data_IF_320698589162
#
_entry.id   IF_320698589162
#
_cell.length_a   1.000
_cell.length_b   1.000
_cell.length_c   1.000
_cell.angle_alpha   90.00
_cell.angle_beta   90.00
_cell.angle_gamma   90.00
#
_symmetry.space_group_name_H-M   'P 1'
#
loop_
_entity.id
_entity.type
_entity.pdbx_description
1 polymer ?
#
# COMPACT_ATOMS: atom_id res chain seq x y z
N UNK A 1 18.73 -16.75 30.91
CA UNK A 1 18.99 -17.31 29.86
C UNK A 1 19.24 -16.01 29.06
N UNK A 2 20.32 -15.80 28.43
CA UNK A 2 20.40 -14.66 27.50
C UNK A 2 20.04 -14.82 26.65
N UNK A 3 19.36 -14.96 25.87
CA UNK A 3 18.84 -14.81 24.42
C UNK A 3 20.20 -14.24 23.93
N UNK A 4 21.11 -14.88 23.21
CA UNK A 4 22.19 -14.44 22.05
C UNK A 4 20.93 -13.96 21.04
N UNK A 5 20.72 -12.91 20.65
CA UNK A 5 20.64 -12.39 19.52
C UNK A 5 21.24 -12.85 18.58
N UNK A 6 21.02 -13.56 17.65
CA UNK A 6 22.04 -14.07 16.09
C UNK A 6 22.55 -12.48 15.68
N UNK A 7 23.73 -11.98 15.29
CA UNK A 7 24.26 -11.12 14.34
C UNK A 7 23.57 -11.43 13.37
N UNK A 8 23.15 -12.43 12.67
CA UNK A 8 22.21 -12.91 11.53
C UNK A 8 20.90 -12.47 11.51
N UNK A 9 20.22 -12.57 12.27
CA UNK A 9 19.22 -11.95 12.81
C UNK A 9 18.76 -10.63 12.56
N UNK A 10 19.62 -9.99 13.53
CA UNK A 10 20.18 -8.26 13.45
C UNK A 10 19.74 -7.74 11.69
N UNK A 11 20.72 -8.07 11.19
CA UNK A 11 21.44 -7.90 9.82
C UNK A 11 20.11 -8.03 8.87
N UNK A 12 19.08 -8.96 9.09
CA UNK A 12 18.44 -9.67 8.27
C UNK A 12 17.01 -8.77 9.17
N UNK A 13 16.46 -8.62 9.77
CA UNK A 13 15.80 -7.46 10.64
C UNK A 13 16.05 -6.42 10.52
N UNK A 14 17.11 -5.69 9.98
CA UNK A 14 17.59 -4.44 9.71
C UNK A 14 16.92 -3.98 8.08
N UNK A 15 18.00 -5.19 7.43
CA UNK A 15 17.42 -5.03 6.30
C UNK A 15 15.87 -5.05 5.84
N UNK A 16 15.37 -6.22 6.48
CA UNK A 16 13.84 -6.17 5.80
C UNK A 16 13.06 -4.74 6.72
N UNK A 17 13.11 -4.33 7.63
CA UNK A 17 12.96 -3.22 7.92
C UNK A 17 12.90 -2.08 7.46
N UNK A 18 14.22 -1.74 6.96
CA UNK A 18 14.33 -1.00 5.43
C UNK A 18 13.91 -0.86 4.39
N UNK A 19 13.53 -1.97 4.30
CA UNK A 19 12.89 -2.54 2.92
C UNK A 19 11.42 -2.30 3.19
N UNK A 20 11.11 -2.50 4.26
CA UNK A 20 9.31 -2.29 4.43
C UNK A 20 9.14 -1.02 4.76
N UNK A 21 9.99 -0.12 5.30
CA UNK A 21 9.73 1.19 5.78
C UNK A 21 9.95 1.72 4.46
N UNK A 22 10.83 1.71 3.36
CA UNK A 22 11.10 2.09 2.00
C UNK A 22 9.77 1.48 1.23
N UNK A 23 9.24 0.68 1.25
CA UNK A 23 8.43 0.60 0.12
C UNK A 23 6.86 0.82 0.90
N UNK A 24 6.74 0.86 1.95
CA UNK A 24 5.69 1.88 2.83
C UNK A 24 5.43 3.06 2.53
N UNK A 25 6.61 3.87 2.68
CA UNK A 25 6.75 5.24 2.94
C UNK A 25 5.84 5.48 1.25
N UNK A 26 6.39 5.15 -0.27
CA UNK A 26 5.66 5.47 -1.70
C UNK A 26 4.16 4.52 -1.30
N UNK A 27 3.37 3.62 -0.77
CA UNK A 27 2.66 2.82 -0.33
C UNK A 27 1.59 3.86 0.36
N UNK A 28 2.15 4.76 1.38
CA UNK A 28 1.23 5.79 2.25
C UNK A 28 1.08 7.05 1.58
N UNK A 29 2.20 7.54 0.56
CA UNK A 29 2.03 8.45 -0.58
C UNK A 29 1.26 8.12 -1.18
N UNK A 30 1.05 7.08 -1.61
CA UNK A 30 -0.05 6.87 -3.40
C UNK A 30 -1.32 6.60 -2.62
N UNK A 31 -1.72 5.81 -1.53
CA UNK A 31 -2.62 6.21 -0.11
C UNK A 31 -3.38 7.38 -0.01
N UNK A 32 -2.19 8.31 0.05
CA UNK A 32 -2.66 9.84 0.55
C UNK A 32 -3.23 10.34 -0.76
N UNK A 33 -2.65 10.27 -1.89
CA UNK A 33 -2.76 10.62 -3.39
C UNK A 33 -3.64 10.20 -3.61
N UNK A 34 -4.62 8.95 -3.45
CA UNK A 34 -5.73 8.21 -4.03
C UNK A 34 -6.87 8.80 -3.21
N UNK A 35 -6.54 9.75 -1.73
CA UNK A 35 -8.03 9.64 -0.80
C UNK A 35 -8.48 10.91 -1.29
N UNK A 36 -10.26 10.78 -1.80
CA UNK A 36 -10.69 11.56 -2.06
C UNK A 36 -10.91 12.77 -1.31
N UNK A 37 -10.82 12.89 0.13
CA UNK A 37 -10.60 13.86 0.93
C UNK A 37 -9.03 14.91 1.13
N UNK A 38 -8.38 14.58 -0.11
CA UNK A 38 -7.10 15.72 -0.23
C UNK A 38 -7.39 16.49 -1.21
N UNK A 39 -7.22 17.37 -1.08
CA UNK A 39 -7.30 18.56 -1.73
C UNK A 39 -6.38 18.98 -2.76
N UNK A 40 -4.88 18.66 -2.13
CA UNK A 40 -4.09 19.40 -2.81
C UNK A 40 -2.82 18.48 -2.69
N UNK A 41 -2.53 18.26 -4.26
CA UNK A 41 -1.61 17.31 -4.66
C UNK A 41 -0.04 17.67 -5.06
N UNK A 42 -0.05 19.03 -4.49
CA UNK A 42 1.31 19.57 -5.31
C UNK A 42 2.92 19.11 -4.43
N UNK A 43 2.63 18.33 -3.77
CA UNK A 43 3.78 17.89 -2.77
C UNK A 43 4.62 17.63 -3.53
N UNK A 44 5.66 17.33 -3.82
CA UNK A 44 6.49 16.87 -5.12
C UNK A 44 7.38 15.71 -4.45
N UNK A 45 7.10 15.42 -3.28
CA UNK A 45 7.70 13.99 -2.76
C UNK A 45 6.60 13.14 -3.02
N UNK A 46 5.16 13.53 -2.36
CA UNK A 46 4.33 12.58 -2.73
C UNK A 46 4.44 12.09 -4.36
N UNK A 47 4.05 13.28 -5.00
CA UNK A 47 4.03 12.98 -6.59
C UNK A 47 5.16 11.91 -6.84
N UNK A 48 6.67 12.01 -6.52
CA UNK A 48 7.94 10.96 -6.87
C UNK A 48 7.43 9.97 -5.99
N UNK A 49 7.00 9.67 -5.60
CA UNK A 49 6.40 8.83 -4.42
C UNK A 49 5.45 7.60 -5.25
N UNK A 50 4.14 8.09 -5.50
CA UNK A 50 3.40 8.31 -6.42
C UNK A 50 3.66 7.47 -7.81
N UNK A 51 4.70 8.11 -8.47
CA UNK A 51 5.14 7.71 -9.84
C UNK A 51 6.04 6.37 -9.47
N UNK A 52 6.88 6.19 -8.70
CA UNK A 52 7.72 5.35 -8.53
C UNK A 52 6.58 3.97 -8.38
N UNK A 53 5.68 4.19 -7.52
CA UNK A 53 4.34 3.22 -6.99
C UNK A 53 3.75 2.38 -8.36
N UNK A 54 3.31 3.62 -9.08
CA UNK A 54 2.83 3.36 -10.38
C UNK A 54 3.61 2.59 -11.45
N UNK A 55 5.30 2.59 -11.47
CA UNK A 55 5.85 2.18 -12.12
C UNK A 55 6.04 0.82 -12.00
N UNK A 56 5.99 0.64 -10.60
CA UNK A 56 6.05 -0.70 -9.76
C UNK A 56 5.11 -1.10 -10.27
N UNK A 57 3.60 -1.24 -10.13
CA UNK A 57 2.40 -1.87 -10.39
C UNK A 57 2.22 -2.30 -11.92
N UNK A 58 2.75 -0.98 -12.74
CA UNK A 58 2.98 -1.67 -14.43
C UNK A 58 3.79 -1.29 -15.13
N UNK A 59 4.25 -2.22 -15.56
CA UNK A 59 5.62 -2.19 -16.38
C UNK A 59 5.41 -2.32 -17.75
N UNK A 60 4.33 -2.15 -17.91
CA UNK A 60 3.74 -1.82 -19.39
C UNK A 60 3.20 -0.48 -19.67
N UNK A 61 3.88 0.57 -20.59
CA UNK A 61 3.75 1.81 -20.93
C UNK A 61 2.64 2.55 -21.11
N UNK A 62 1.33 1.71 -21.87
CA UNK A 62 0.23 1.85 -22.08
C UNK A 62 -0.29 2.44 -21.06
N UNK A 63 -0.48 0.58 -20.25
CA UNK A 63 -1.24 1.10 -19.03
C UNK A 63 -0.76 1.96 -18.27
N UNK A 64 0.83 2.23 -17.52
CA UNK A 64 0.74 3.23 -16.73
C UNK A 64 0.37 4.77 -17.62
N UNK A 65 0.20 5.02 -19.04
CA UNK A 65 -0.81 5.86 -19.37
C UNK A 65 -2.40 5.94 -19.36
N UNK A 66 -2.61 4.88 -19.27
CA UNK A 66 -4.07 4.99 -18.68
C UNK A 66 -4.17 5.14 -17.58
N UNK A 67 -3.50 4.21 -16.24
CA UNK A 67 -3.72 5.02 -15.05
C UNK A 67 -3.50 6.36 -14.54
N UNK A 68 -2.31 6.97 -15.45
CA UNK A 68 -2.05 8.46 -14.92
C UNK A 68 -3.31 9.21 -15.83
N UNK A 69 -3.45 8.90 -16.67
CA UNK A 69 -4.95 10.09 -17.46
C UNK A 69 -6.38 9.64 -16.02
N UNK A 70 -6.20 8.67 -15.98
CA UNK A 70 -7.34 8.26 -14.47
C UNK A 70 -7.30 9.27 -13.22
N UNK A 71 -6.06 8.97 -13.04
CA UNK A 71 -5.31 10.39 -11.98
C UNK A 71 -5.39 11.32 -12.08
N UNK A 72 -5.34 12.17 -13.00
CA UNK A 72 -5.73 13.18 -13.70
C UNK A 72 -6.76 13.29 -13.82
N UNK A 73 -8.10 12.81 -14.45
CA UNK A 73 -9.37 13.54 -14.11
C UNK A 73 -9.43 13.29 -12.83
N UNK A 74 -9.56 12.06 -11.98
CA UNK A 74 -9.66 11.88 -10.17
C UNK A 74 -9.07 13.36 -9.71
N UNK A 75 -8.10 13.27 -9.91
CA UNK A 75 -7.58 14.98 -9.57
C UNK A 75 -8.14 16.01 -9.97
N UNK A 76 -8.00 16.06 -11.02
CA UNK A 76 -8.51 17.53 -11.54
C UNK A 76 -9.98 17.83 -11.53
N UNK A 77 -11.24 16.60 -11.05
CA UNK A 77 -12.27 16.37 -11.12
C UNK A 77 -13.47 16.75 -12.13
N UNK A 78 -12.77 15.95 -13.08
CA UNK A 78 -13.16 16.17 -14.79
C UNK A 78 -14.35 14.83 -14.87
N UNK A 79 -14.60 14.65 -16.20
CA UNK A 79 -14.86 13.74 -16.33
C UNK A 79 -16.20 13.36 -15.35
N UNK A 80 -16.72 11.95 -14.81
CA UNK A 80 -17.42 11.50 -14.11
C UNK A 80 -17.34 12.26 -12.38
N UNK A 81 -15.99 12.63 -12.16
CA UNK A 81 -15.66 12.77 -11.24
C UNK A 81 -16.19 14.29 -10.84
N UNK A 82 -16.81 15.06 -11.99
CA UNK A 82 -17.22 16.23 -11.29
C UNK A 82 -18.72 16.31 -11.18
N UNK A 83 -19.16 15.08 -10.73
CA UNK A 83 -20.75 14.56 -11.08
C UNK A 83 -20.83 15.85 -9.00
N UNK A 84 -22.44 16.16 -9.47
CA UNK A 84 -22.29 16.63 -7.93
C UNK A 84 -22.48 16.02 -6.69
N UNK A 85 -22.75 14.32 -7.08
CA UNK A 85 -22.70 13.81 -5.29
C UNK A 85 -21.13 13.00 -5.54
N UNK A 86 -20.46 12.88 -6.60
CA UNK A 86 -19.15 12.29 -6.57
C UNK A 86 -18.55 13.65 -5.81
N UNK A 87 -18.79 14.76 -5.78
CA UNK A 87 -17.88 15.84 -5.04
C UNK A 87 -18.12 16.06 -3.83
N UNK A 88 -19.45 16.15 -3.42
CA UNK A 88 -20.04 16.02 -2.06
C UNK A 88 -19.69 14.84 -1.54
N UNK A 89 -19.83 13.41 -1.71
CA UNK A 89 -19.73 12.33 -0.72
C UNK A 89 -18.13 12.20 -0.63
N UNK A 90 -16.50 12.84 -1.28
CA UNK A 90 -15.33 12.98 -1.15
C UNK A 90 -15.10 13.22 0.62
N UNK A 91 -16.16 14.43 1.22
CA UNK A 91 -15.55 14.37 2.34
C UNK A 91 -16.90 13.96 3.45
N UNK A 92 -18.05 13.58 3.14
CA UNK A 92 -18.87 12.76 3.74
C UNK A 92 -19.03 10.84 3.54
N UNK A 93 -18.30 10.63 2.99
CA UNK A 93 -17.65 8.90 3.06
C UNK A 93 -16.28 8.63 3.59
N UNK A 94 -16.44 7.07 3.80
CA UNK A 94 -15.02 6.80 3.76
C UNK A 94 -14.77 6.42 2.85
N UNK A 95 -13.52 7.05 2.77
CA UNK A 95 -12.36 6.86 1.10
C UNK A 95 -12.95 5.72 0.40
N UNK A 96 -12.67 4.27 0.78
CA UNK A 96 -13.07 3.17 0.02
C UNK A 96 -13.78 3.31 -0.24
N UNK A 97 -15.51 3.25 0.15
CA UNK A 97 -16.62 3.59 0.09
C UNK A 97 -16.76 4.40 -1.18
N UNK A 98 -16.06 5.69 -1.11
CA UNK A 98 -16.68 6.44 -2.24
C UNK A 98 -15.78 5.63 -3.32
N UNK A 99 -14.54 5.23 -3.75
CA UNK A 99 -13.98 4.59 -4.63
C UNK A 99 -14.90 3.55 -5.40
N UNK A 100 -15.87 2.74 -4.51
CA UNK A 100 -16.70 2.06 -4.68
C UNK A 100 -17.52 2.14 -5.66
N UNK A 101 -18.20 3.88 -4.98
CA UNK A 101 -18.85 4.18 -6.06
C UNK A 101 -19.10 5.11 -6.96
N UNK A 102 -17.84 6.13 -7.02
CA UNK A 102 -17.54 6.58 -8.08
C UNK A 102 -16.65 6.09 -9.07
N UNK A 103 -15.46 5.38 -8.71
CA UNK A 103 -14.50 5.04 -8.88
C UNK A 103 -14.86 4.55 -10.85
N UNK A 104 -15.84 3.86 -10.87
CA UNK A 104 -16.43 3.42 -11.86
C UNK A 104 -15.49 3.63 -13.33
N UNK A 105 -15.70 4.88 -13.67
CA UNK A 105 -15.06 5.80 -14.84
C UNK A 105 -13.52 5.39 -14.79
N UNK A 106 -12.84 5.36 -13.74
CA UNK A 106 -11.47 5.40 -13.77
C UNK A 106 -10.84 3.58 -12.71
N UNK A 107 -11.26 2.24 -13.89
CA UNK A 107 -11.56 0.84 -13.39
C UNK A 107 -9.54 0.45 -12.97
N UNK A 108 -8.86 1.16 -13.56
CA UNK A 108 -6.84 1.07 -13.17
C UNK A 108 -6.87 1.67 -11.98
N UNK A 109 -7.11 2.67 -11.73
CA UNK A 109 -7.02 3.41 -10.45
C UNK A 109 -7.99 3.22 -9.15
N UNK A 110 -9.00 2.55 -9.46
CA UNK A 110 -10.00 2.26 -8.59
C UNK A 110 -9.27 0.90 -8.26
N UNK A 111 -9.05 0.11 -9.16
CA UNK A 111 -8.42 -1.39 -8.66
C UNK A 111 -6.91 -1.51 -7.58
N UNK A 112 -6.30 0.14 -7.52
CA UNK A 112 -4.99 0.24 -6.75
C UNK A 112 -5.86 0.83 -5.23
N UNK A 113 -6.74 2.10 -5.46
CA UNK A 113 -7.34 2.39 -4.67
C UNK A 113 -8.13 1.86 -3.51
N UNK A 114 -8.86 0.60 -3.91
CA UNK A 114 -9.30 -0.53 -3.35
C UNK A 114 -8.44 -1.02 -2.76
N UNK A 115 -7.19 -1.30 -2.94
CA UNK A 115 -6.26 -2.55 -2.58
C UNK A 115 -5.42 -1.87 -1.67
N UNK A 116 -5.09 0.03 -1.80
CA UNK A 116 -4.58 0.15 -0.39
C UNK A 116 -5.28 1.06 0.40
N UNK A 117 -6.92 1.86 0.06
CA UNK A 117 -7.10 2.22 1.37
C UNK A 117 -7.81 1.18 2.27
N UNK A 118 -8.02 -0.31 1.87
CA UNK A 118 -8.73 -1.28 2.64
C UNK A 118 -7.40 -1.98 3.49
N UNK A 119 -5.69 -1.45 3.32
CA UNK A 119 -4.63 -1.58 3.75
C UNK A 119 -4.98 -0.98 5.83
N UNK A 120 -4.76 -1.74 6.65
CA UNK A 120 -4.55 -1.39 7.85
C UNK A 120 -3.33 -0.62 8.14
N UNK A 121 -3.41 0.53 8.18
CA UNK A 121 -2.19 1.63 8.44
C UNK A 121 -1.58 1.86 9.98
N UNK A 122 -1.67 0.29 10.12
CA UNK A 122 -0.63 0.73 12.00
C UNK A 122 0.31 -0.30 12.08
N UNK A 123 1.20 0.24 12.64
CA UNK A 123 2.57 0.04 13.05
C UNK A 123 2.33 -1.57 13.80
N UNK A 124 1.36 -1.83 14.65
CA UNK A 124 0.61 -2.56 15.41
C UNK A 124 0.38 -3.54 14.94
N UNK A 125 -0.06 -3.61 13.55
CA UNK A 125 -0.50 -4.50 12.89
C UNK A 125 0.97 -5.38 12.03
N UNK A 126 1.74 -4.55 11.86
CA UNK A 126 2.88 -5.19 11.50
C UNK A 126 3.83 -5.54 12.79
N UNK A 127 3.51 -5.85 13.65
CA UNK A 127 4.42 -5.75 15.08
C UNK A 127 3.68 -7.34 15.00
N UNK A 128 2.63 -7.40 15.10
CA UNK A 128 1.49 -8.71 15.78
C UNK A 128 2.01 -9.58 14.34
N UNK A 129 2.10 -9.28 12.84
CA UNK A 129 2.52 -10.34 12.21
C UNK A 129 4.02 -10.83 12.45
N UNK A 130 4.83 -9.80 12.76
CA UNK A 130 6.36 -10.14 13.41
C UNK A 130 6.23 -10.95 14.19
N UNK A 131 5.41 -10.71 15.27
CA UNK A 131 5.08 -11.91 16.49
C UNK A 131 4.88 -12.62 16.25
N UNK A 132 3.92 -13.11 15.55
CA UNK A 132 3.21 -14.38 14.79
C UNK A 132 4.63 -14.81 13.98
N UNK A 133 5.54 -14.13 12.85
CA UNK A 133 6.35 -14.83 12.32
C UNK A 133 7.97 -15.65 13.72
N UNK A 134 8.35 -14.74 14.64
CA UNK A 134 8.83 -14.98 15.95
C UNK A 134 8.35 -15.97 16.05
N UNK A 135 7.15 -16.31 16.72
CA UNK A 135 6.14 -17.40 17.02
C UNK A 135 6.71 -18.97 16.14
N UNK A 136 6.85 -18.49 14.97
CA UNK A 136 6.45 -19.72 13.90
C UNK A 136 8.34 -20.07 13.73
N UNK A 137 9.11 -19.77 13.81
CA UNK A 137 10.63 -19.47 13.80
C UNK A 137 11.02 -19.90 15.14
N UNK A 138 10.59 -20.08 15.87
CA UNK A 138 11.10 -20.20 17.18
C UNK A 138 10.67 -21.67 17.92
N UNK A 139 9.65 -22.04 17.68
CA UNK A 139 9.19 -23.58 17.74
C UNK A 139 9.38 -24.41 16.97
N UNK A 140 10.80 -25.06 17.12
CA UNK A 140 10.92 -25.80 16.57
C UNK A 140 11.27 -25.75 15.48
N UNK A 141 13.14 -25.80 14.83
CA UNK A 141 13.65 -26.36 14.41
C UNK A 141 13.44 -26.28 12.69
N UNK A 142 13.31 -25.39 12.03
CA UNK A 142 12.74 -25.63 10.43
C UNK A 142 13.03 -24.57 9.63
N UNK A 143 14.56 -26.02 9.19
CA UNK A 143 15.22 -25.32 7.30
C UNK A 143 14.43 -24.29 6.57
N UNK A 144 14.24 -23.34 7.47
CA UNK A 144 13.15 -22.28 6.15
C UNK A 144 14.33 -21.07 5.83
N UNK A 145 14.46 -21.33 4.22
CA UNK A 145 14.73 -20.46 3.79
C UNK A 145 14.58 -18.64 4.05
N UNK A 146 14.87 -17.52 4.17
CA UNK A 146 14.78 -15.93 4.55
C UNK A 146 13.51 -16.16 3.16
N UNK A 147 13.52 -16.76 1.75
CA UNK A 147 12.89 -16.05 0.82
C UNK A 147 11.51 -16.80 1.24
N UNK A 148 11.21 -18.41 1.59
CA UNK A 148 9.91 -18.92 2.26
C UNK A 148 9.15 -18.23 3.42
N UNK A 149 10.01 -17.60 4.37
CA UNK A 149 9.80 -16.79 5.90
C UNK A 149 8.94 -15.32 5.23
N UNK A 150 9.54 -14.90 3.98
CA UNK A 150 9.15 -13.56 3.83
C UNK A 150 7.85 -14.04 2.84
N UNK A 151 7.72 -14.94 2.29
CA UNK A 151 6.44 -15.70 1.32
C UNK A 151 5.47 -15.81 2.56
N UNK A 152 5.91 -16.49 3.53
CA UNK A 152 5.02 -16.58 4.31
C UNK A 152 3.89 -15.59 5.32
N UNK A 153 4.95 -14.79 5.39
CA UNK A 153 4.62 -13.54 6.40
C UNK A 153 3.40 -12.18 5.08
N UNK A 154 4.01 -12.66 3.64
CA UNK A 154 3.40 -11.82 2.84
C UNK A 154 2.03 -12.21 2.52
N UNK A 155 2.22 -13.93 2.34
CA UNK A 155 1.09 -14.79 2.27
C UNK A 155 -0.18 -14.26 3.67
N UNK A 156 0.52 -14.40 4.79
CA UNK A 156 -0.46 -14.26 5.78
C UNK A 156 -0.91 -12.67 6.43
N UNK A 157 0.03 -12.01 5.61
CA UNK A 157 -0.88 -10.49 6.03
C UNK A 157 -1.77 -10.22 4.50
N UNK A 158 -1.41 -10.83 3.84
CA UNK A 158 -2.38 -10.40 2.64
C UNK A 158 -3.68 -11.72 2.82
N UNK A 159 -3.83 -12.64 3.52
CA UNK A 159 -4.85 -13.45 3.55
C UNK A 159 -5.33 -13.32 5.03
N UNK A 160 -5.08 -12.91 6.06
CA UNK A 160 -5.56 -11.94 7.04
C UNK A 160 -6.71 -10.94 6.92
N UNK A 161 -6.40 -10.14 5.57
CA UNK A 161 -7.72 -9.35 5.01
C UNK A 161 -9.42 -10.59 4.38
#
# INVERSE_FOLDING_TARGET
MVHEESPFFQVFHEFLIDHWNKNNTPLHCLAHALNPKVHSHKDMEINQERTKCIRKYFSNLEERNKVNMEYVEFVGKNGDFRDFDSIENRNAMDPKAWWVLHGACAPMLQTIALRLLAQPSSSSCAERNWSTYSFVHSMKRNKMTAKRAEDLVYIHSNLRL
#
